data_IF_563052962709
#
_entry.id   IF_563052962709
#
_cell.length_a   1.000
_cell.length_b   1.000
_cell.length_c   1.000
_cell.angle_alpha   90.00
_cell.angle_beta   90.00
_cell.angle_gamma   90.00
#
_symmetry.space_group_name_H-M   'P 1'
#
loop_
_entity.id
_entity.type
_entity.pdbx_description
1 polymer ?
#
# COMPACT_ATOMS: atom_id res chain seq x y z
N UNK A 1 4.05 12.21 7.56
CA UNK A 1 3.55 11.13 6.82
C UNK A 1 2.52 11.19 6.14
N UNK A 2 2.82 10.91 4.68
CA UNK A 2 1.43 11.31 3.83
C UNK A 2 0.94 9.91 4.15
N UNK A 3 -0.34 9.91 3.93
CA UNK A 3 -1.30 8.86 4.19
C UNK A 3 -2.29 8.82 2.83
N UNK A 4 -2.34 7.38 2.26
CA UNK A 4 -2.66 6.84 1.07
C UNK A 4 -3.65 5.86 1.07
N UNK A 5 -4.82 5.83 0.18
CA UNK A 5 -5.62 4.45 -0.08
C UNK A 5 -5.35 3.83 -0.94
N UNK A 6 -5.46 2.26 -1.40
CA UNK A 6 -5.33 1.39 -2.20
C UNK A 6 -6.82 1.49 -2.82
N UNK A 7 -7.48 1.56 -3.70
CA UNK A 7 -8.79 1.26 -4.67
C UNK A 7 -8.91 0.49 -5.57
N UNK A 8 -8.95 -0.91 -4.91
CA UNK A 8 -8.61 -2.21 -5.76
C UNK A 8 -7.39 -3.09 -5.54
N UNK A 9 -7.47 -4.37 -5.38
CA UNK A 9 -6.54 -5.06 -4.67
C UNK A 9 -6.70 -6.33 -5.45
N UNK A 10 -6.97 -6.48 -7.05
CA UNK A 10 -5.79 -7.05 -7.92
C UNK A 10 -4.85 -7.21 -7.58
N UNK A 11 -4.22 -7.89 -8.84
CA UNK A 11 -3.33 -8.17 -8.74
C UNK A 11 -2.01 -6.89 -8.56
N UNK A 12 -2.62 -5.66 -9.30
CA UNK A 12 -1.73 -4.15 -9.57
C UNK A 12 -1.91 -3.78 -7.71
N UNK A 13 -2.62 -3.74 -7.21
CA UNK A 13 -3.24 -3.15 -6.03
C UNK A 13 -2.45 -4.15 -4.88
N UNK A 14 -2.41 -4.97 -5.05
CA UNK A 14 -1.46 -6.07 -4.33
C UNK A 14 -0.02 -5.94 -4.03
N UNK A 15 0.13 -5.38 -5.63
CA UNK A 15 1.89 -4.88 -5.75
C UNK A 15 2.16 -3.59 -5.11
N UNK A 16 1.06 -2.73 -5.51
CA UNK A 16 1.47 -1.78 -5.23
C UNK A 16 1.30 -1.15 -3.28
N UNK A 17 0.50 -2.21 -2.68
CA UNK A 17 0.87 -2.25 -1.88
C UNK A 17 1.86 -2.61 -0.60
N UNK A 18 2.55 -4.12 -1.48
CA UNK A 18 3.83 -4.27 -0.80
C UNK A 18 4.98 -3.31 -1.54
N UNK A 19 5.06 -2.85 -2.41
CA UNK A 19 6.13 -2.23 -2.79
C UNK A 19 6.22 -0.80 -1.72
N UNK A 20 5.16 -0.43 -1.24
CA UNK A 20 4.60 0.54 -0.41
C UNK A 20 5.06 0.42 0.77
N UNK A 21 5.21 -1.10 1.19
CA UNK A 21 5.50 -1.73 2.76
C UNK A 21 6.82 -1.74 2.71
N UNK A 22 7.52 -2.51 1.72
CA UNK A 22 8.76 -3.57 1.81
C UNK A 22 9.80 -2.09 0.75
N UNK A 23 9.66 -1.12 0.40
CA UNK A 23 10.57 -0.06 0.36
C UNK A 23 10.35 1.27 0.62
N UNK A 24 9.19 1.34 1.83
CA UNK A 24 9.28 2.83 2.45
C UNK A 24 9.99 3.11 2.57
N UNK A 25 11.64 2.88 3.69
CA UNK A 25 12.06 3.34 3.85
C UNK A 25 13.02 3.83 2.36
N UNK A 26 13.27 3.68 1.51
CA UNK A 26 13.68 4.54 -0.08
C UNK A 26 13.00 5.02 -0.69
N UNK A 27 11.83 5.26 -0.42
CA UNK A 27 10.32 5.94 -0.85
C UNK A 27 10.66 7.04 -0.41
N UNK A 28 10.39 7.34 1.29
CA UNK A 28 10.79 7.92 1.87
C UNK A 28 12.01 9.38 1.94
N UNK A 29 13.51 8.34 1.82
CA UNK A 29 14.62 9.38 0.73
C UNK A 29 14.17 10.25 -0.21
N UNK A 30 13.03 9.36 -0.88
CA UNK A 30 13.13 10.19 -2.02
C UNK A 30 11.76 11.57 -2.17
N UNK A 31 10.70 10.96 -1.29
CA UNK A 31 9.71 11.87 -1.07
C UNK A 31 10.13 12.87 -0.21
N UNK A 32 10.54 12.91 0.82
CA UNK A 32 11.61 13.30 2.20
C UNK A 32 9.97 13.07 2.72
N UNK A 33 9.58 12.61 3.19
CA UNK A 33 8.48 11.79 4.02
C UNK A 33 8.09 10.38 3.86
N UNK A 34 7.71 9.70 5.18
CA UNK A 34 7.44 8.57 5.32
C UNK A 34 6.00 8.77 4.39
N UNK A 35 5.44 7.54 4.04
CA UNK A 35 4.41 7.12 3.45
C UNK A 35 3.66 5.82 3.77
N UNK A 36 2.56 5.93 4.02
CA UNK A 36 1.38 4.84 4.67
C UNK A 36 0.22 4.55 4.02
N UNK A 37 -0.05 3.20 3.69
CA UNK A 37 -1.19 2.69 2.95
C UNK A 37 -1.98 2.81 4.53
N UNK A 38 -3.19 3.36 4.80
CA UNK A 38 -3.94 3.23 6.07
C UNK A 38 -4.81 2.54 5.11
N UNK A 39 -5.87 2.28 3.93
CA UNK A 39 -6.81 1.33 3.91
C UNK A 39 -6.49 0.88 2.52
N UNK A 40 -7.23 -0.35 2.61
CA UNK A 40 -7.53 -0.93 0.70
C UNK A 40 -9.14 -1.01 0.83
N UNK A 41 -9.66 -0.90 -0.60
CA UNK A 41 -11.26 -0.71 -0.15
C UNK A 41 -11.08 -1.79 -1.87
N UNK A 42 -11.61 -2.92 -1.51
CA UNK A 42 -12.02 -4.09 -3.36
C UNK A 42 -13.16 -4.48 -2.71
N UNK A 43 -13.74 -4.70 -3.90
CA UNK A 43 -15.52 -5.67 -3.86
C UNK A 43 -15.47 -6.88 -3.27
N UNK A 44 -14.17 -7.69 -3.18
CA UNK A 44 -13.88 -8.74 -3.10
C UNK A 44 -13.00 -8.79 -1.74
N UNK A 45 -13.39 -10.28 -0.37
CA UNK A 45 -12.39 -10.46 0.51
C UNK A 45 -11.24 -10.92 -0.36
N UNK A 46 -10.49 -10.85 0.29
CA UNK A 46 -8.66 -12.28 0.12
C UNK A 46 -8.84 -12.86 1.48
N UNK A 47 -9.29 -13.47 1.60
CA UNK A 47 -9.04 -14.75 2.56
C UNK A 47 -7.52 -15.15 3.08
N UNK A 48 -6.87 -14.59 4.18
CA UNK A 48 -5.81 -15.54 4.58
C UNK A 48 -4.92 -14.02 3.88
N UNK A 49 -5.00 -12.80 3.15
CA UNK A 49 -4.16 -11.40 3.12
C UNK A 49 -4.22 -11.00 4.76
N UNK A 50 -3.48 -10.26 4.88
CA UNK A 50 -2.71 -9.26 6.30
C UNK A 50 -3.78 -8.11 6.07
N UNK A 51 -4.38 -7.84 4.91
CA UNK A 51 -4.50 -6.24 4.61
C UNK A 51 -5.82 -6.36 4.61
#
# INVERSE_FOLDING_TARGET
MINVSVLGYGTVGSGVFDIIRENNAMIAKRIGDEICTKYVLDLRDFPGDPV
#
